data_IF_102556756374
#
_entry.id   IF_102556756374
#
_cell.length_a   1.000
_cell.length_b   1.000
_cell.length_c   1.000
_cell.angle_alpha   90.00
_cell.angle_beta   90.00
_cell.angle_gamma   90.00
#
_symmetry.space_group_name_H-M   'P 1'
#
loop_
_entity.id
_entity.type
_entity.pdbx_description
1 polymer ?
#
# COMPACT_ATOMS: atom_id res chain seq x y z
N UNK A 1 -31.45 10.03 -42.60
CA UNK A 1 -30.05 9.65 -42.03
C UNK A 1 -29.57 9.78 -42.56
N UNK A 2 -28.09 9.80 -43.29
CA UNK A 2 -27.34 9.36 -43.97
C UNK A 2 -26.49 8.54 -43.23
N UNK A 3 -25.75 7.74 -43.96
CA UNK A 3 -24.58 6.45 -42.99
C UNK A 3 -23.79 7.30 -41.90
N UNK A 4 -24.05 7.07 -40.63
CA UNK A 4 -22.69 7.62 -39.53
C UNK A 4 -21.68 7.06 -40.04
N UNK A 5 -21.15 7.64 -40.93
CA UNK A 5 -19.21 7.11 -40.71
C UNK A 5 -18.12 6.84 -39.17
N UNK A 6 -17.66 6.14 -39.08
CA UNK A 6 -16.72 5.76 -37.86
C UNK A 6 -15.95 7.35 -37.95
N UNK A 7 -16.06 7.55 -36.48
CA UNK A 7 -15.12 9.02 -36.34
C UNK A 7 -13.98 8.52 -34.91
N UNK A 8 -13.14 8.34 -34.80
CA UNK A 8 -12.39 8.82 -33.38
C UNK A 8 -13.25 9.79 -32.47
N UNK A 9 -12.93 8.76 -31.52
CA UNK A 9 -12.98 9.66 -30.23
C UNK A 9 -12.82 10.71 -29.92
N UNK A 10 -11.28 10.62 -30.10
CA UNK A 10 -10.63 11.98 -29.60
C UNK A 10 -9.42 12.07 -31.10
N UNK A 11 -8.79 13.14 -31.47
CA UNK A 11 -7.97 13.64 -32.16
C UNK A 11 -7.00 12.94 -31.62
N UNK A 12 -6.48 11.94 -32.43
CA UNK A 12 -5.34 10.87 -32.58
C UNK A 12 -3.98 11.48 -32.18
N UNK A 13 -3.58 12.36 -33.59
CA UNK A 13 -2.79 13.13 -33.97
C UNK A 13 -2.22 14.63 -32.65
N UNK A 14 -3.41 14.72 -31.94
CA UNK A 14 -3.30 15.89 -30.62
C UNK A 14 -2.82 15.20 -29.36
N UNK A 15 -3.69 13.88 -29.69
CA UNK A 15 -3.53 12.91 -28.26
C UNK A 15 -2.10 13.01 -27.61
N UNK A 16 -1.18 12.88 -28.30
CA UNK A 16 0.53 12.68 -27.93
C UNK A 16 0.91 14.34 -27.48
N UNK A 17 1.31 15.59 -27.53
CA UNK A 17 1.52 16.88 -27.30
C UNK A 17 0.68 17.21 -26.11
N UNK A 18 -0.83 16.50 -26.31
CA UNK A 18 -1.93 17.23 -25.16
C UNK A 18 -1.63 16.38 -24.22
N UNK A 19 -1.30 15.05 -23.88
CA UNK A 19 -1.06 14.23 -22.98
C UNK A 19 0.62 14.49 -22.72
N UNK A 20 1.61 15.03 -23.08
CA UNK A 20 2.51 16.10 -22.91
C UNK A 20 2.41 17.17 -21.33
N UNK A 21 1.46 17.73 -22.45
CA UNK A 21 0.56 19.14 -21.28
C UNK A 21 0.00 18.39 -20.51
N UNK A 22 -0.66 17.83 -19.99
CA UNK A 22 -1.26 17.22 -19.85
C UNK A 22 -0.64 16.10 -17.95
N UNK A 23 0.38 15.42 -18.34
CA UNK A 23 1.46 15.22 -17.62
C UNK A 23 2.07 16.01 -16.66
N UNK A 24 2.53 16.84 -17.12
CA UNK A 24 3.06 18.16 -16.48
C UNK A 24 2.59 18.91 -15.54
N UNK A 25 1.09 19.15 -16.30
CA UNK A 25 -0.01 19.71 -15.08
C UNK A 25 0.03 18.69 -13.90
N UNK A 26 -0.67 17.68 -14.76
CA UNK A 26 -0.82 16.98 -13.30
C UNK A 26 0.38 16.57 -12.09
N UNK A 27 1.57 16.61 -12.88
CA UNK A 27 2.29 16.36 -12.01
C UNK A 27 2.53 17.37 -11.33
N UNK A 28 2.83 18.75 -11.82
CA UNK A 28 2.97 19.89 -10.80
C UNK A 28 1.94 19.14 -9.95
N UNK A 29 0.74 19.73 -10.14
CA UNK A 29 0.02 19.35 -9.07
C UNK A 29 -0.03 18.31 -8.01
N UNK A 30 -0.04 17.37 -8.54
CA UNK A 30 0.54 16.17 -7.40
C UNK A 30 1.66 15.96 -6.39
N UNK A 31 2.41 16.91 -7.18
CA UNK A 31 3.96 17.19 -6.63
C UNK A 31 3.29 17.68 -5.20
N UNK A 32 2.96 19.37 -5.73
CA UNK A 32 2.41 20.46 -4.83
C UNK A 32 1.13 19.85 -3.58
N UNK A 33 0.38 18.94 -3.84
CA UNK A 33 -0.65 18.05 -3.13
C UNK A 33 0.35 17.01 -2.12
N UNK A 34 0.70 16.47 -2.67
CA UNK A 34 1.34 14.94 -2.00
C UNK A 34 2.74 15.90 -0.94
N UNK A 35 3.27 16.96 -1.05
CA UNK A 35 4.02 18.26 -0.57
C UNK A 35 3.46 18.52 0.91
N UNK A 36 2.21 18.80 0.55
CA UNK A 36 1.29 19.81 1.28
C UNK A 36 0.91 18.73 1.76
N UNK A 37 0.29 17.19 2.11
CA UNK A 37 -0.11 16.65 2.60
C UNK A 37 0.78 16.29 3.66
N UNK A 38 2.10 16.02 3.12
CA UNK A 38 3.19 15.40 3.98
C UNK A 38 3.25 16.13 5.05
N UNK A 39 3.26 17.56 4.72
CA UNK A 39 3.57 18.45 5.84
C UNK A 39 2.32 18.33 7.25
N UNK A 40 1.42 18.28 6.03
CA UNK A 40 -0.06 18.54 7.18
C UNK A 40 0.25 17.23 8.18
N UNK A 41 0.67 16.18 7.86
CA UNK A 41 0.91 15.07 8.54
C UNK A 41 1.17 15.04 9.51
N UNK A 42 2.97 16.15 9.48
CA UNK A 42 3.69 16.09 10.24
C UNK A 42 3.23 16.81 11.88
N UNK A 43 2.48 17.56 11.17
CA UNK A 43 2.33 18.77 11.85
C UNK A 43 1.24 18.01 12.85
N UNK A 44 -0.21 18.00 12.07
CA UNK A 44 -1.43 17.36 12.64
C UNK A 44 -1.80 16.22 13.50
N UNK A 45 -0.77 15.02 12.78
CA UNK A 45 -0.73 13.82 13.78
C UNK A 45 0.17 13.14 14.19
N UNK A 46 0.10 12.41 15.60
CA UNK A 46 1.47 12.04 16.07
C UNK A 46 2.33 11.06 15.70
N UNK A 47 1.68 10.00 14.33
CA UNK A 47 2.58 8.94 13.44
C UNK A 47 3.29 9.60 12.31
N UNK A 48 2.70 11.35 11.82
CA UNK A 48 3.23 11.72 10.93
C UNK A 48 4.68 12.40 11.27
N UNK A 49 4.45 12.42 12.88
CA UNK A 49 5.52 13.50 13.73
C UNK A 49 6.90 12.05 13.93
N UNK A 50 6.06 11.16 14.52
CA UNK A 50 7.05 10.13 14.53
C UNK A 50 7.59 9.04 13.56
N UNK A 51 7.11 9.03 12.23
CA UNK A 51 7.63 9.16 10.75
C UNK A 51 8.77 9.97 10.19
N UNK A 52 8.41 11.48 11.12
CA UNK A 52 9.45 12.58 10.46
C UNK A 52 10.66 12.24 11.37
N UNK A 53 10.62 12.44 12.50
CA UNK A 53 11.55 11.98 13.39
C UNK A 53 12.99 10.31 13.05
N UNK A 54 12.28 9.79 12.14
CA UNK A 54 12.84 8.27 12.11
C UNK A 54 13.41 8.95 10.69
N UNK A 55 12.88 9.61 9.74
CA UNK A 55 13.04 9.76 8.63
C UNK A 55 13.74 10.99 8.33
N UNK A 56 13.96 11.70 8.88
CA UNK A 56 14.09 13.77 8.42
C UNK A 56 15.97 13.42 8.43
N UNK A 57 16.48 12.51 8.48
CA UNK A 57 17.63 12.93 8.07
C UNK A 57 18.27 12.23 6.46
N UNK A 58 17.00 11.24 6.04
CA UNK A 58 17.28 10.94 4.88
C UNK A 58 16.46 11.59 3.80
N UNK A 59 15.77 12.56 4.50
CA UNK A 59 15.22 13.52 3.24
C UNK A 59 15.93 15.58 3.58
N UNK A 60 16.50 15.27 4.49
CA UNK A 60 17.30 16.96 4.79
C UNK A 60 18.42 16.57 4.73
N UNK A 61 18.89 15.11 4.58
CA UNK A 61 20.96 15.14 4.86
C UNK A 61 21.88 15.12 3.16
N UNK A 62 22.37 15.35 3.19
CA UNK A 62 23.59 15.64 2.03
C UNK A 62 23.21 14.82 0.75
N UNK A 63 22.55 13.72 0.69
CA UNK A 63 21.77 13.29 -0.63
C UNK A 63 20.29 13.74 -0.73
N UNK A 64 20.12 14.66 -0.43
CA UNK A 64 18.35 14.47 -0.35
C UNK A 64 17.79 15.24 -1.49
N UNK A 65 18.68 15.86 -2.33
CA UNK A 65 18.67 15.78 -3.47
C UNK A 65 18.39 14.93 -4.66
N UNK A 66 18.97 14.12 -4.64
CA UNK A 66 19.31 12.45 -5.27
C UNK A 66 17.56 11.88 -4.74
N UNK A 67 17.17 11.99 -3.69
CA UNK A 67 16.19 11.28 -3.31
C UNK A 67 14.88 11.76 -3.67
N UNK A 68 14.76 13.16 -3.52
CA UNK A 68 13.62 14.09 -4.11
C UNK A 68 13.29 13.88 -5.32
N UNK A 69 14.20 13.81 -6.22
CA UNK A 69 14.47 13.62 -7.84
C UNK A 69 14.20 12.22 -8.24
N UNK A 70 14.89 11.57 -6.95
CA UNK A 70 13.63 9.27 -7.66
C UNK A 70 12.26 10.12 -7.18
N UNK A 71 12.22 10.68 -6.24
CA UNK A 71 10.39 10.13 -5.47
C UNK A 71 9.65 11.40 -6.58
N UNK A 72 10.07 12.10 -7.33
CA UNK A 72 9.50 13.01 -8.72
C UNK A 72 8.94 12.29 -10.03
N UNK A 73 10.63 11.20 -9.97
CA UNK A 73 10.43 10.75 -10.84
C UNK A 73 9.37 9.59 -10.66
N UNK A 74 9.22 8.48 -9.54
CA UNK A 74 8.46 7.34 -9.67
C UNK A 74 7.15 8.22 -9.60
N UNK A 75 6.70 9.50 -9.08
CA UNK A 75 5.12 10.58 -9.07
C UNK A 75 5.54 10.35 -10.59
N UNK A 76 6.13 11.15 -11.55
CA UNK A 76 5.44 11.49 -12.99
C UNK A 76 5.32 9.71 -13.58
N UNK A 77 5.63 8.60 -13.00
CA UNK A 77 5.59 7.20 -13.46
C UNK A 77 3.79 6.77 -13.07
N UNK A 78 3.21 7.12 -12.02
CA UNK A 78 2.20 7.40 -11.26
C UNK A 78 1.42 8.02 -12.58
N UNK A 79 1.63 9.12 -12.69
CA UNK A 79 0.61 10.23 -13.41
C UNK A 79 0.74 9.72 -15.25
N UNK A 80 2.02 9.31 -15.36
CA UNK A 80 1.91 8.53 -16.88
C UNK A 80 1.01 7.43 -17.39
N UNK A 81 0.83 6.73 -15.62
CA UNK A 81 0.16 5.29 -15.68
C UNK A 81 -1.35 5.74 -15.85
N UNK A 82 -1.70 6.64 -14.86
CA UNK A 82 -3.06 7.31 -15.27
C UNK A 82 -3.46 7.68 -16.58
N UNK A 83 -2.55 8.32 -17.03
CA UNK A 83 -2.59 9.02 -18.59
C UNK A 83 -2.90 7.86 -19.96
N UNK A 84 -1.84 6.84 -19.46
CA UNK A 84 -2.06 5.90 -20.52
C UNK A 84 -3.50 4.82 -20.05
N UNK A 85 -4.01 4.92 -19.00
CA UNK A 85 -5.10 4.41 -18.56
C UNK A 85 -6.16 4.93 -19.29
N UNK A 86 -6.36 5.97 -19.09
CA UNK A 86 -7.19 7.12 -19.97
C UNK A 86 -7.25 6.58 -21.90
N UNK A 87 -5.85 7.05 -21.92
CA UNK A 87 -5.86 6.76 -23.33
C UNK A 87 -6.31 5.57 -23.78
N UNK A 88 -6.11 4.23 -23.16
CA UNK A 88 -6.38 2.46 -23.84
C UNK A 88 -8.05 3.31 -23.47
N UNK A 89 -8.87 3.42 -22.21
CA UNK A 89 -10.29 4.04 -22.51
C UNK A 89 -10.45 4.18 -23.78
N UNK A 90 -10.17 5.32 -24.42
CA UNK A 90 -10.19 5.69 -25.51
C UNK A 90 -10.38 4.85 -26.74
N UNK A 91 -9.03 4.62 -26.60
CA UNK A 91 -8.60 3.31 -27.68
C UNK A 91 -9.56 2.31 -27.98
N UNK A 92 -10.17 1.73 -26.76
CA UNK A 92 -11.15 0.55 -26.62
C UNK A 92 -12.33 1.03 -27.18
N UNK A 93 -12.85 2.63 -26.84
CA UNK A 93 -14.22 2.63 -27.35
C UNK A 93 -13.84 3.18 -28.94
N UNK A 94 -13.03 3.66 -29.71
CA UNK A 94 -12.57 3.77 -30.88
C UNK A 94 -12.72 2.24 -32.07
N UNK A 95 -12.26 0.96 -31.04
CA UNK A 95 -11.74 -0.30 -31.67
C UNK A 95 -13.55 -0.79 -31.41
N UNK A 96 -14.01 -0.69 -30.80
CA UNK A 96 -15.63 -1.47 -30.39
C UNK A 96 -16.55 -0.31 -31.24
N UNK A 97 -16.41 0.85 -31.64
CA UNK A 97 -17.53 1.49 -32.73
C UNK A 97 -16.63 1.19 -33.91
N UNK A 98 -15.73 1.33 -33.90
CA UNK A 98 -14.90 1.19 -35.32
C UNK A 98 -15.82 -0.48 -36.35
N UNK A 99 -15.41 -1.58 -34.89
CA UNK A 99 -15.86 -2.79 -35.64
C UNK A 99 -17.15 -2.89 -35.33
N UNK A 100 -18.24 -2.28 -34.65
CA UNK A 100 -19.74 -1.72 -34.63
C UNK A 100 -20.44 -1.86 -36.47
N UNK A 101 -19.83 -0.48 -36.81
CA UNK A 101 -19.87 0.53 -38.13
C UNK A 101 -19.30 -0.63 -39.22
N UNK A 102 -18.46 -1.26 -39.10
CA UNK A 102 -18.00 -2.54 -40.45
C UNK A 102 -19.07 -3.19 -39.73
N UNK A 103 -19.58 -3.85 -39.21
CA UNK A 103 -20.40 -4.76 -39.17
C UNK A 103 -22.12 -3.87 -39.30
N UNK A 104 -22.31 -2.69 -38.93
CA UNK A 104 -23.18 -2.19 -39.83
C UNK A 104 -23.21 -2.22 -41.10
N UNK A 105 -22.35 -1.56 -42.14
CA UNK A 105 -21.75 -1.70 -43.58
C UNK A 105 -21.90 -2.94 -44.27
N UNK A 106 -21.89 -4.35 -43.54
CA UNK A 106 -21.92 -5.65 -43.95
C UNK A 106 -23.51 -5.50 -43.87
N UNK A 107 -24.66 -5.62 -42.85
CA UNK A 107 -25.79 -5.58 -43.03
C UNK A 107 -26.39 -4.71 -43.51
N UNK A 108 -26.30 -3.67 -43.64
CA UNK A 108 -26.95 -2.80 -44.94
C UNK A 108 -26.43 -2.83 -46.35
N UNK A 109 -25.43 -3.47 -45.94
CA UNK A 109 -24.47 -3.60 -47.96
C UNK A 109 -23.78 -2.34 -48.02
N UNK A 110 -24.05 -1.51 -47.45
CA UNK A 110 -22.94 -0.20 -47.50
C UNK A 110 -21.74 -0.21 -47.87
N UNK A 111 -20.67 -0.44 -48.82
CA UNK A 111 -19.53 -0.60 -48.73
C UNK A 111 -18.66 0.57 -48.46
N UNK A 112 -19.09 2.07 -48.05
CA UNK A 112 -18.53 2.76 -47.86
C UNK A 112 -18.36 3.02 -45.96
N UNK A 113 -19.40 2.82 -45.08
CA UNK A 113 -19.83 2.27 -43.88
C UNK A 113 -18.83 1.00 -43.77
N UNK A 114 -19.07 -0.15 -44.60
CA UNK A 114 -18.15 -0.76 -44.13
C UNK A 114 -16.40 -0.89 -44.14
N UNK A 115 -16.18 -0.16 -45.25
CA UNK A 115 -14.46 0.60 -45.42
C UNK A 115 -14.00 1.38 -44.26
N UNK A 116 -15.37 2.32 -43.80
CA UNK A 116 -14.85 3.25 -43.01
C UNK A 116 -14.68 2.38 -41.70
N UNK A 117 -15.43 1.73 -41.22
CA UNK A 117 -15.41 0.82 -39.79
C UNK A 117 -14.20 -0.15 -40.01
N UNK A 118 -14.02 -0.73 -40.98
CA UNK A 118 -12.07 -1.47 -41.17
C UNK A 118 -10.96 -0.76 -41.23
N UNK A 119 -11.09 0.49 -41.31
CA UNK A 119 -10.10 1.38 -41.46
C UNK A 119 -9.75 1.87 -40.07
N UNK A 120 -11.12 2.60 -39.58
CA UNK A 120 -10.93 2.94 -38.30
C UNK A 120 -10.53 1.64 -37.24
N UNK A 121 -10.97 0.54 -37.27
CA UNK A 121 -10.59 -0.64 -36.41
C UNK A 121 -8.79 -1.34 -36.72
N UNK A 122 -8.24 -0.95 -37.74
CA UNK A 122 -6.90 -1.30 -38.00
C UNK A 122 -6.06 0.14 -37.30
N UNK A 123 -6.63 1.31 -37.58
CA UNK A 123 -6.06 2.37 -37.16
C UNK A 123 -5.96 2.43 -35.36
N UNK A 124 -7.16 2.11 -35.10
CA UNK A 124 -7.17 1.25 -33.50
C UNK A 124 -6.04 0.46 -32.90
N UNK A 125 -6.10 -0.38 -33.93
CA UNK A 125 -4.86 -1.41 -33.24
C UNK A 125 -3.54 -0.94 -33.26
N UNK A 126 -3.43 -0.23 -34.53
CA UNK A 126 -1.71 0.53 -34.38
C UNK A 126 -1.68 1.61 -33.35
N UNK A 127 -2.51 2.40 -33.22
CA UNK A 127 -2.44 3.18 -31.71
C UNK A 127 -2.09 2.15 -30.32
N UNK A 128 -3.15 1.25 -30.06
CA UNK A 128 -2.79 0.15 -29.18
C UNK A 128 -1.35 -0.28 -29.03
N UNK A 129 -0.89 -0.49 -30.05
CA UNK A 129 0.76 -1.09 -30.71
C UNK A 129 1.61 -0.43 -30.00
N UNK A 130 1.07 0.65 -30.47
CA UNK A 130 2.09 1.55 -29.71
C UNK A 130 2.09 2.28 -28.42
N UNK A 131 1.01 2.45 -27.70
CA UNK A 131 0.35 2.36 -26.70
C UNK A 131 0.99 1.25 -25.61
N UNK A 132 0.99 -0.12 -26.21
CA UNK A 132 1.22 -1.10 -25.41
C UNK A 132 2.61 -1.36 -25.61
N UNK A 133 3.53 -0.69 -26.27
CA UNK A 133 4.82 -0.83 -26.21
C UNK A 133 5.09 0.22 -24.98
N UNK A 134 5.01 1.30 -24.99
CA UNK A 134 5.07 2.53 -24.16
C UNK A 134 4.62 2.07 -22.44
N UNK A 135 3.37 1.48 -22.63
CA UNK A 135 3.11 0.72 -21.19
C UNK A 135 3.84 0.02 -20.58
N UNK A 136 4.69 -1.47 -21.38
CA UNK A 136 5.21 -2.50 -20.99
C UNK A 136 6.75 -1.59 -20.64
N UNK A 137 6.52 -0.95 -21.27
CA UNK A 137 8.47 0.29 -21.13
C UNK A 137 8.29 0.89 -19.83
N UNK A 138 7.20 1.39 -19.48
CA UNK A 138 6.95 2.29 -18.76
C UNK A 138 6.90 1.38 -16.97
N UNK A 139 5.97 0.23 -17.20
CA UNK A 139 5.57 -0.76 -16.08
C UNK A 139 7.35 -1.16 -15.71
N UNK A 140 8.09 -1.96 -16.74
CA UNK A 140 9.65 -2.16 -16.00
C UNK A 140 10.19 -1.26 -15.75
N UNK A 141 10.36 -0.22 -16.22
CA UNK A 141 11.41 1.03 -15.79
C UNK A 141 10.41 1.61 -14.22
N UNK A 142 9.19 0.94 -13.86
CA UNK A 142 8.46 1.84 -12.67
C UNK A 142 8.87 0.71 -11.53
N UNK A 143 8.63 -0.48 -12.24
CA UNK A 143 9.35 -1.54 -11.03
C UNK A 143 10.49 -2.09 -10.49
N UNK A 144 11.91 -1.45 -11.75
CA UNK A 144 13.25 -0.89 -11.27
C UNK A 144 13.30 0.12 -10.56
N UNK A 145 12.92 1.18 -11.00
CA UNK A 145 12.68 2.37 -10.44
C UNK A 145 12.55 2.11 -8.94
N UNK A 146 11.49 2.04 -8.64
CA UNK A 146 10.78 2.16 -7.36
C UNK A 146 11.63 1.13 -6.58
N UNK A 147 12.45 -0.43 -7.27
CA UNK A 147 13.06 -1.49 -6.23
C UNK A 147 13.90 -0.82 -5.74
N UNK A 148 14.86 0.04 -6.89
CA UNK A 148 15.92 1.28 -6.61
C UNK A 148 15.95 2.24 -5.21
N UNK A 149 14.76 2.47 -5.79
CA UNK A 149 14.23 3.26 -4.41
C UNK A 149 14.12 3.01 -2.93
N UNK A 150 13.37 1.20 -3.02
CA UNK A 150 13.49 0.84 -1.62
C UNK A 150 14.44 0.45 -0.62
N UNK A 151 15.38 -0.35 -1.97
CA UNK A 151 16.76 -0.89 -1.54
C UNK A 151 17.78 -0.09 -1.18
N UNK A 152 17.44 1.28 -1.83
CA UNK A 152 18.51 2.32 -1.03
C UNK A 152 18.14 2.97 -0.06
N UNK A 153 16.87 3.40 0.26
CA UNK A 153 16.19 3.61 1.89
C UNK A 153 16.37 2.42 3.03
N UNK A 154 16.22 1.23 2.39
CA UNK A 154 16.15 0.05 3.24
C UNK A 154 17.88 0.20 3.86
N UNK A 155 18.68 0.36 2.98
CA UNK A 155 20.19 0.01 3.29
C UNK A 155 20.55 1.51 4.07
N UNK A 156 20.20 2.72 3.49
CA UNK A 156 20.12 3.98 4.62
C UNK A 156 19.73 4.38 5.94
N UNK A 157 18.50 3.29 6.00
CA UNK A 157 17.34 3.43 7.44
C UNK A 157 18.12 2.06 8.06
N UNK A 158 18.70 0.83 7.94
CA UNK A 158 19.26 -0.54 8.67
C UNK A 158 20.33 0.31 9.30
N UNK A 159 21.33 1.04 8.30
CA UNK A 159 22.64 1.75 8.82
C UNK A 159 22.71 2.96 9.82
N UNK A 160 21.84 3.83 9.73
CA UNK A 160 20.95 4.78 10.01
C UNK A 160 20.80 4.18 11.95
N UNK A 161 19.95 3.33 11.92
CA UNK A 161 19.39 2.49 12.78
C UNK A 161 20.18 1.78 13.74
N UNK A 162 21.10 1.15 13.04
CA UNK A 162 22.16 0.60 13.38
C UNK A 162 23.15 0.70 14.42
N UNK A 163 23.69 2.20 13.55
CA UNK A 163 24.73 2.74 14.36
C UNK A 163 24.19 3.50 15.14
N UNK A 164 22.57 4.15 15.53
CA UNK A 164 22.24 4.90 16.67
C UNK A 164 22.14 3.83 17.91
N UNK A 165 21.44 2.46 17.80
CA UNK A 165 21.59 1.13 18.66
C UNK A 165 23.06 1.46 19.37
N UNK A 166 23.88 1.51 18.29
CA UNK A 166 25.40 1.05 18.81
C UNK A 166 25.92 2.48 19.59
N UNK A 167 25.85 3.50 19.38
CA UNK A 167 26.00 4.81 19.47
C UNK A 167 26.13 4.91 21.10
N UNK A 168 27.00 5.53 22.24
CA UNK A 168 27.14 5.58 23.17
C UNK A 168 26.38 4.04 24.15
N UNK A 169 26.88 2.91 23.28
CA UNK A 169 26.76 1.65 23.94
C UNK A 169 24.85 1.29 24.20
N UNK A 170 24.30 2.21 23.09
CA UNK A 170 22.58 2.25 24.00
C UNK A 170 22.25 0.99 23.98
N UNK A 171 22.64 -0.16 23.29
CA UNK A 171 22.10 -1.49 23.04
C UNK A 171 22.06 -1.67 24.71
N UNK A 172 23.65 -1.72 25.50
CA UNK A 172 23.49 -2.17 26.98
C UNK A 172 22.51 -1.51 27.44
N UNK A 173 22.74 -0.08 27.74
CA UNK A 173 22.16 1.15 28.39
C UNK A 173 20.82 0.82 28.45
N UNK A 174 20.40 0.51 27.06
CA UNK A 174 18.53 0.29 27.34
C UNK A 174 18.16 -1.08 28.55
N UNK A 175 18.69 -2.02 28.68
CA UNK A 175 18.69 -2.72 29.61
C UNK A 175 17.86 -1.96 31.40
N UNK A 176 18.07 -1.05 31.11
CA UNK A 176 18.13 -0.24 32.46
C UNK A 176 16.88 0.77 32.44
N UNK A 177 16.50 0.79 31.34
CA UNK A 177 15.87 2.09 31.42
C UNK A 177 13.97 1.31 31.91
N UNK A 178 13.49 2.06 32.11
CA UNK A 178 12.11 1.40 33.45
C UNK A 178 11.07 0.68 31.61
N UNK A 179 11.30 1.49 30.86
CA UNK A 179 10.46 0.78 29.56
C UNK A 179 11.28 0.06 28.77
N UNK A 180 11.67 -1.32 29.04
CA UNK A 180 12.69 -2.12 27.89
C UNK A 180 11.77 -2.24 26.85
N UNK A 181 13.37 -2.41 25.95
CA UNK A 181 12.38 -2.34 24.37
C UNK A 181 12.53 -4.35 24.05
N UNK A 182 11.11 -4.57 23.41
CA UNK A 182 11.33 -5.97 23.10
C UNK A 182 11.63 -6.14 21.65
N UNK A 183 12.79 -6.82 21.41
CA UNK A 183 13.22 -7.35 20.24
C UNK A 183 13.79 -6.20 19.47
N UNK A 184 14.94 -5.46 19.67
CA UNK A 184 15.82 -4.56 18.99
C UNK A 184 15.73 -5.15 17.48
N UNK A 185 16.67 -6.17 17.98
CA UNK A 185 16.92 -6.84 16.60
C UNK A 185 15.80 -7.40 15.60
N UNK A 186 14.75 -7.25 15.76
CA UNK A 186 13.69 -7.85 15.18
C UNK A 186 12.95 -5.98 14.46
N UNK A 187 12.90 -5.35 15.41
CA UNK A 187 12.53 -3.98 14.36
C UNK A 187 13.83 -3.29 13.77
N UNK A 188 15.22 -3.65 13.85
CA UNK A 188 16.21 -2.91 13.16
C UNK A 188 15.95 -3.86 11.53
N UNK A 189 15.63 -5.67 11.71
CA UNK A 189 15.77 -6.65 10.71
C UNK A 189 14.32 -6.77 9.55
N UNK A 190 13.18 -6.61 10.44
CA UNK A 190 11.92 -6.69 9.94
C UNK A 190 10.94 -5.57 9.67
N UNK A 191 11.19 -4.93 10.86
CA UNK A 191 10.07 -3.81 10.88
C UNK A 191 10.70 -2.08 9.89
N UNK A 192 12.05 -2.65 9.75
CA UNK A 192 12.49 -1.87 8.61
C UNK A 192 12.31 -2.11 6.59
N UNK A 193 12.20 -3.29 6.78
CA UNK A 193 11.57 -3.57 5.62
C UNK A 193 10.09 -3.46 5.33
N UNK A 194 9.27 -3.73 6.46
CA UNK A 194 7.90 -3.31 6.46
C UNK A 194 7.92 -1.40 6.25
N UNK A 195 8.65 -1.21 7.00
CA UNK A 195 8.76 0.43 6.62
C UNK A 195 9.14 0.88 5.42
N UNK A 196 10.43 0.16 4.39
CA UNK A 196 10.76 0.80 3.62
C UNK A 196 10.01 0.34 2.36
N UNK A 197 9.44 -0.91 2.28
CA UNK A 197 8.83 -1.63 1.10
C UNK A 197 7.77 -0.66 1.10
N UNK A 198 6.99 0.38 2.03
CA UNK A 198 5.98 0.83 1.82
C UNK A 198 4.43 -0.24 2.11
N UNK A 199 5.01 -1.25 2.62
CA UNK A 199 3.52 -1.98 3.43
C UNK A 199 2.95 -2.63 1.89
N UNK A 200 2.99 -2.44 0.63
CA UNK A 200 2.62 -3.50 -0.23
C UNK A 200 3.11 -4.83 -0.42
N UNK A 201 4.08 -4.95 0.59
CA UNK A 201 4.67 -6.56 -0.56
C UNK A 201 4.98 -7.19 1.35
N UNK A 202 4.83 -8.78 1.04
CA UNK A 202 5.46 -9.76 2.21
C UNK A 202 6.86 -9.35 2.10
N UNK A 203 7.54 -9.57 3.77
CA UNK A 203 8.82 -9.34 3.43
C UNK A 203 10.02 -9.64 2.59
N UNK A 204 11.02 -8.88 2.43
CA UNK A 204 11.45 -9.62 1.43
C UNK A 204 11.14 -9.60 0.52
N UNK A 205 9.52 -9.49 0.21
CA UNK A 205 9.46 -9.90 -1.75
C UNK A 205 9.85 -8.64 -2.72
N UNK A 206 9.82 -8.62 -4.35
CA UNK A 206 9.83 -7.30 -4.64
C UNK A 206 8.51 -6.90 -4.54
N UNK A 207 8.76 -5.62 -4.94
CA UNK A 207 7.79 -4.41 -5.05
C UNK A 207 7.44 -4.88 -6.63
N UNK A 208 5.78 -4.83 -6.77
CA UNK A 208 4.93 -4.70 -8.29
C UNK A 208 5.07 -3.14 -8.97
N UNK A 209 6.24 -2.24 -8.20
CA UNK A 209 5.91 -1.40 -8.89
C UNK A 209 5.54 0.13 -8.04
N UNK A 210 4.85 1.65 -8.57
CA UNK A 210 4.77 3.01 -7.59
C UNK A 210 3.05 2.20 -6.84
N UNK A 211 2.13 1.35 -7.85
CA UNK A 211 1.13 1.11 -7.66
C UNK A 211 1.09 0.09 -6.42
N UNK A 212 1.91 -0.89 -5.99
CA UNK A 212 1.92 -1.40 -4.90
C UNK A 212 2.12 -0.83 -3.23
N UNK A 213 2.63 0.73 -3.39
CA UNK A 213 3.08 1.25 -2.71
C UNK A 213 1.90 2.08 -1.71
N UNK A 214 1.67 2.26 -0.48
CA UNK A 214 0.86 2.89 0.20
C UNK A 214 0.62 4.32 -0.44
N UNK A 215 2.01 5.30 -0.43
CA UNK A 215 1.90 6.62 -1.10
C UNK A 215 1.32 6.48 -2.79
N UNK A 216 2.36 5.94 -3.43
CA UNK A 216 2.01 6.66 -4.31
C UNK A 216 0.63 5.56 -5.23
N UNK A 217 0.34 4.21 -3.79
CA UNK A 217 -1.01 4.04 -4.84
C UNK A 217 -2.47 5.09 -4.88
N UNK A 218 -2.08 5.61 -3.39
CA UNK A 218 -3.34 6.70 -2.74
C UNK A 218 -3.09 7.39 -3.84
N UNK A 219 -2.21 8.20 -4.24
CA UNK A 219 -2.01 9.23 -5.59
C UNK A 219 -2.34 8.74 -6.76
N UNK A 220 -2.22 7.60 -7.27
CA UNK A 220 -2.56 6.78 -8.32
C UNK A 220 -4.31 7.26 -8.13
N UNK A 221 -4.86 6.41 -7.14
CA UNK A 221 -5.95 5.82 -7.21
C UNK A 221 -6.80 7.56 -7.62
N UNK A 222 -6.38 8.69 -6.24
CA UNK A 222 -7.18 9.88 -6.16
C UNK A 222 -6.98 10.40 -8.23
N UNK A 223 -5.87 10.60 -8.38
CA UNK A 223 -5.86 10.86 -10.02
C UNK A 223 -6.90 10.20 -10.72
N UNK A 224 -6.53 8.69 -11.14
CA UNK A 224 -7.95 8.22 -11.95
C UNK A 224 -8.87 8.27 -11.53
N UNK A 225 -9.78 8.63 -9.94
CA UNK A 225 -10.85 8.61 -9.59
C UNK A 225 -11.42 10.17 -10.04
N UNK A 226 -10.31 11.11 -10.52
CA UNK A 226 -10.66 12.70 -11.14
C UNK A 226 -11.12 12.39 -12.75
N UNK A 227 -9.81 12.11 -12.97
CA UNK A 227 -9.48 11.67 -14.61
C UNK A 227 -10.91 10.53 -14.99
N UNK A 228 -11.25 9.29 -14.76
CA UNK A 228 -11.87 8.73 -15.02
C UNK A 228 -13.68 9.00 -14.75
N UNK A 229 -14.14 9.46 -13.36
CA UNK A 229 -15.15 10.75 -13.61
C UNK A 229 -15.61 11.69 -14.51
N UNK A 230 -14.23 12.57 -15.30
CA UNK A 230 -14.56 13.47 -15.81
C UNK A 230 -15.07 12.59 -17.10
N UNK A 231 -14.46 11.24 -17.29
CA UNK A 231 -15.22 10.54 -18.71
C UNK A 231 -16.36 9.96 -18.54
N UNK A 232 -16.63 9.54 -17.34
CA UNK A 232 -18.18 9.11 -16.84
C UNK A 232 -19.43 9.90 -17.01
N UNK A 233 -18.99 11.05 -16.18
CA UNK A 233 -19.93 12.25 -16.30
C UNK A 233 -20.24 12.48 -17.76
N UNK A 234 -19.18 12.43 -18.58
CA UNK A 234 -19.76 13.05 -20.18
C UNK A 234 -20.64 11.96 -20.38
N UNK A 235 -20.10 10.38 -20.58
CA UNK A 235 -20.49 9.06 -20.89
C UNK A 235 -22.12 9.34 -20.47
N UNK A 236 -22.00 9.40 -19.16
CA UNK A 236 -23.33 9.29 -18.32
C UNK A 236 -24.93 9.84 -18.93
N UNK A 237 -25.34 9.24 -19.23
CA UNK A 237 -27.06 9.94 -19.82
C UNK A 237 -28.41 10.14 -18.18
N UNK A 238 -29.26 10.80 -18.76
CA UNK A 238 -30.21 9.98 -17.87
C UNK A 238 -30.55 8.79 -17.89
N UNK A 239 -31.09 8.04 -16.42
CA UNK A 239 -31.75 7.30 -16.57
C UNK A 239 -32.96 7.44 -15.85
N UNK A 240 -34.25 6.64 -16.75
CA UNK A 240 -35.72 6.82 -16.09
C UNK A 240 -36.15 5.30 -15.51
N UNK A 241 -36.31 5.22 -14.63
CA UNK A 241 -36.46 4.12 -13.62
C UNK A 241 -37.91 4.94 -12.52
N UNK A 242 -39.07 3.88 -12.84
CA UNK A 242 -40.36 4.22 -12.51
C UNK A 242 -40.86 5.64 -12.66
N UNK A 243 -40.62 6.15 -13.91
CA UNK A 243 -41.03 7.38 -13.65
C UNK A 243 -40.30 8.98 -13.24
N UNK A 244 -38.98 8.27 -12.55
CA UNK A 244 -37.94 9.35 -11.88
C UNK A 244 -37.07 9.53 -13.28
N UNK A 245 -36.31 10.51 -13.39
CA UNK A 245 -35.38 11.08 -14.79
C UNK A 245 -34.05 11.19 -13.45
N UNK A 246 -33.21 10.30 -13.48
CA UNK A 246 -31.97 10.60 -13.02
C UNK A 246 -31.04 11.04 -13.76
N UNK A 247 -30.60 12.31 -14.01
CA UNK A 247 -29.07 12.88 -14.96
C UNK A 247 -27.77 12.57 -14.01
N UNK A 248 -27.20 11.72 -15.05
CA UNK A 248 -25.93 11.68 -14.90
C UNK A 248 -25.99 9.86 -13.76
N UNK A 249 -26.80 9.62 -14.18
CA UNK A 249 -27.22 7.80 -13.19
C UNK A 249 -26.03 7.25 -13.28
N UNK A 250 -25.28 6.96 -14.50
CA UNK A 250 -23.94 5.98 -14.35
C UNK A 250 -22.46 6.58 -13.35
N UNK A 251 -22.71 7.65 -12.87
CA UNK A 251 -21.71 8.55 -12.09
C UNK A 251 -22.47 8.24 -10.20
N UNK A 252 -24.00 8.42 -10.32
CA UNK A 252 -24.10 8.30 -8.91
C UNK A 252 -24.26 6.68 -8.57
N UNK A 253 -24.68 6.18 -9.57
CA UNK A 253 -24.64 4.72 -9.30
C UNK A 253 -23.20 3.80 -8.93
N UNK A 254 -22.11 4.04 -9.48
CA UNK A 254 -20.83 3.95 -9.12
C UNK A 254 -20.72 4.49 -7.55
N UNK A 255 -20.83 5.84 -7.03
CA UNK A 255 -20.82 6.21 -5.70
C UNK A 255 -21.49 6.08 -4.84
N UNK A 256 -22.75 5.36 -5.11
CA UNK A 256 -23.96 4.13 -4.38
C UNK A 256 -23.14 3.02 -4.27
N UNK A 257 -23.15 2.45 -5.09
CA UNK A 257 -22.12 0.89 -5.64
C UNK A 257 -21.14 1.26 -4.08
N UNK A 258 -19.96 1.70 -4.89
CA UNK A 258 -19.00 1.86 -3.98
C UNK A 258 -19.30 1.75 -2.48
N UNK A 259 -20.19 2.83 -1.86
CA UNK A 259 -20.34 3.19 -0.55
C UNK A 259 -21.05 1.76 0.26
N UNK A 260 -22.10 1.14 -0.76
CA UNK A 260 -22.84 0.30 -0.26
C UNK A 260 -21.90 -0.75 0.19
N UNK A 261 -21.13 -1.36 -1.04
CA UNK A 261 -20.05 -2.29 -1.05
C UNK A 261 -19.27 -1.96 -0.11
N UNK A 262 -18.83 -1.14 0.40
CA UNK A 262 -17.64 -0.49 1.69
C UNK A 262 -18.10 -1.06 2.96
N UNK A 263 -19.63 -0.44 2.92
CA UNK A 263 -20.10 -0.57 4.32
C UNK A 263 -20.46 -1.92 4.66
N UNK A 264 -20.76 -2.68 4.06
CA UNK A 264 -21.20 -4.47 4.43
C UNK A 264 -19.77 -4.75 4.20
N UNK A 265 -18.70 -4.57 3.77
CA UNK A 265 -17.55 -4.80 3.60
C UNK A 265 -16.95 -4.88 5.23
N UNK A 266 -16.79 -3.72 5.48
CA UNK A 266 -16.60 -3.36 6.48
C UNK A 266 -17.24 -4.28 7.79
N UNK A 267 -18.66 -4.14 8.08
CA UNK A 267 -19.19 -5.06 8.61
C UNK A 267 -19.12 -6.66 8.59
N UNK A 268 -18.84 -6.90 7.88
CA UNK A 268 -18.63 -8.48 7.43
C UNK A 268 -16.71 -8.78 8.47
N UNK A 269 -15.96 -7.29 7.79
CA UNK A 269 -14.95 -7.87 7.91
C UNK A 269 -13.92 -7.43 8.94
N UNK A 270 -15.39 -6.54 9.90
CA UNK A 270 -14.16 -6.12 11.43
C UNK A 270 -14.09 -7.17 12.39
N UNK A 271 -15.04 -8.49 12.44
CA UNK A 271 -14.70 -9.46 13.23
C UNK A 271 -13.27 -9.88 13.23
N UNK A 272 -12.87 -10.16 11.24
CA UNK A 272 -11.44 -10.53 11.11
C UNK A 272 -10.80 -10.56 11.90
N UNK A 273 -10.28 -8.88 12.47
CA UNK A 273 -9.38 -8.49 12.47
C UNK A 273 -8.87 -8.78 13.91
N UNK A 274 -10.13 -9.01 15.05
CA UNK A 274 -9.94 -9.50 16.74
C UNK A 274 -9.66 -11.34 16.43
N UNK A 275 -10.20 -12.33 15.08
CA UNK A 275 -9.91 -13.59 15.34
C UNK A 275 -8.31 -13.70 14.40
N UNK A 276 -7.87 -12.56 14.13
CA UNK A 276 -6.34 -12.57 13.23
C UNK A 276 -5.64 -12.26 14.89
N UNK A 277 -6.13 -11.19 15.48
CA UNK A 277 -4.97 -11.05 16.62
C UNK A 277 -5.63 -12.19 17.80
N UNK A 278 -6.40 -12.56 18.01
CA UNK A 278 -6.23 -13.96 18.46
C UNK A 278 -5.45 -15.08 18.92
N UNK A 279 -5.85 -15.24 16.75
CA UNK A 279 -4.43 -16.28 16.31
C UNK A 279 -3.29 -16.00 16.97
N UNK A 280 -2.66 -14.71 16.66
CA UNK A 280 -1.29 -14.08 16.90
C UNK A 280 -1.27 -15.06 18.61
N UNK A 281 -1.99 -14.61 19.17
CA UNK A 281 -1.94 -14.78 20.79
C UNK A 281 -1.77 -16.29 21.02
N UNK A 282 -2.59 -16.98 20.40
CA UNK A 282 -2.89 -18.46 20.45
C UNK A 282 -1.81 -19.25 20.54
N UNK A 283 -0.91 -18.41 18.94
CA UNK A 283 0.08 -18.94 18.56
C UNK A 283 1.35 -19.10 19.15
N UNK A 284 1.49 -17.60 20.05
CA UNK A 284 2.33 -17.34 21.23
C UNK A 284 2.38 -17.99 22.29
N UNK A 285 1.08 -18.24 22.91
CA UNK A 285 0.85 -19.20 24.03
C UNK A 285 1.23 -21.00 23.49
N UNK A 286 1.23 -21.23 22.57
CA UNK A 286 1.74 -22.42 21.66
C UNK A 286 3.12 -22.86 21.82
N UNK A 287 3.76 -21.39 21.20
CA UNK A 287 5.05 -21.30 20.76
C UNK A 287 6.04 -21.54 22.30
N UNK A 288 5.58 -20.61 23.35
CA UNK A 288 5.72 -20.41 24.51
C UNK A 288 5.95 -22.23 25.12
N UNK A 289 4.77 -22.71 25.37
CA UNK A 289 4.60 -24.23 26.20
C UNK A 289 5.61 -24.98 25.25
N UNK A 290 6.05 -24.73 23.86
CA UNK A 290 7.10 -26.01 23.19
C UNK A 290 8.25 -25.40 23.34
N UNK A 291 8.88 -24.12 23.48
CA UNK A 291 10.54 -23.33 24.05
C UNK A 291 10.39 -24.08 25.62
N UNK A 292 9.15 -23.95 26.41
CA UNK A 292 9.44 -24.61 27.81
C UNK A 292 10.01 -25.74 28.17
N UNK A 293 9.34 -26.70 26.40
CA UNK A 293 9.34 -28.67 27.17
C UNK A 293 10.93 -28.59 26.20
N UNK A 294 11.47 -27.51 25.28
CA UNK A 294 12.51 -27.92 24.57
C UNK A 294 13.64 -27.27 25.87
N UNK A 295 13.72 -26.55 26.71
CA UNK A 295 14.37 -25.58 28.06
C UNK A 295 14.25 -26.95 28.81
N UNK A 296 13.16 -27.17 29.58
CA UNK A 296 13.20 -28.78 29.84
C UNK A 296 13.37 -29.95 29.42
N UNK A 297 13.51 -29.95 28.28
CA UNK A 297 14.09 -31.71 27.60
C UNK A 297 14.68 -32.36 28.52
N UNK A 298 15.58 -32.35 29.06
CA UNK A 298 16.26 -33.32 29.99
C UNK A 298 15.56 -33.67 31.52
N UNK A 299 14.78 -33.21 32.32
CA UNK A 299 14.13 -33.11 32.96
C UNK A 299 12.24 -34.07 32.34
N UNK A 300 11.97 -33.92 31.49
CA UNK A 300 11.03 -34.39 30.95
C UNK A 300 11.57 -36.03 30.43
N UNK A 301 12.35 -36.15 29.96
CA UNK A 301 13.33 -37.44 29.27
C UNK A 301 13.71 -37.92 30.22
N UNK A 302 14.11 -37.29 31.63
CA UNK A 302 14.51 -38.60 33.37
C UNK A 302 13.34 -38.66 33.73
N UNK A 303 12.26 -38.23 34.03
CA UNK A 303 10.86 -38.44 34.41
C UNK A 303 9.78 -39.30 33.65
N UNK A 304 10.48 -39.64 32.19
CA UNK A 304 9.38 -40.13 31.12
C UNK A 304 7.84 -39.39 31.02
N UNK A 305 8.12 -37.67 31.38
CA UNK A 305 7.31 -37.08 30.86
C UNK A 305 6.60 -36.94 29.88
N UNK A 306 6.92 -37.41 28.62
CA UNK A 306 6.32 -37.05 27.28
C UNK A 306 4.84 -37.35 27.27
N UNK A 307 4.11 -38.46 27.86
CA UNK A 307 2.68 -38.13 27.15
C UNK A 307 2.01 -37.22 28.02
N UNK A 308 2.35 -36.66 29.32
CA UNK A 308 1.92 -35.26 30.07
C UNK A 308 2.33 -34.54 29.71
N UNK A 309 3.57 -33.61 28.94
CA UNK A 309 3.92 -33.21 28.34
C UNK A 309 3.00 -33.20 26.55
N UNK A 310 2.84 -34.07 26.25
CA UNK A 310 2.18 -34.12 25.03
C UNK A 310 0.15 -33.44 25.04
N UNK A 311 -0.39 -34.22 26.20
CA UNK A 311 -1.37 -33.57 26.47
C UNK A 311 -1.42 -32.37 26.48
N UNK A 312 -0.28 -31.58 27.64
CA UNK A 312 -1.05 -30.00 27.47
C UNK A 312 -0.41 -29.13 26.65
N UNK A 313 0.57 -29.95 26.05
CA UNK A 313 0.76 -29.47 23.92
C UNK A 313 -0.56 -29.20 23.17
N UNK A 314 -1.30 -30.50 23.54
CA UNK A 314 -2.63 -30.23 22.23
C UNK A 314 -3.53 -29.81 23.05
N UNK A 315 -3.43 -29.48 24.28
CA UNK A 315 -4.64 -28.46 25.09
C UNK A 315 -4.31 -27.11 24.54
N UNK A 316 -3.21 -26.84 24.61
CA UNK A 316 -2.72 -25.50 23.99
C UNK A 316 -2.99 -25.28 22.51
N UNK A 317 -2.78 -26.51 21.90
CA UNK A 317 -2.99 -26.36 19.80
C UNK A 317 -4.56 -26.43 20.02
N UNK A 318 -5.08 -27.34 20.44
CA UNK A 318 -6.63 -26.79 20.47
C UNK A 318 -7.21 -25.72 20.07
N UNK A 319 -7.49 -24.83 21.07
CA UNK A 319 -7.60 -23.48 20.88
C UNK A 319 -7.21 -22.53 19.74
N UNK A 320 -6.14 -23.09 18.96
CA UNK A 320 -5.35 -22.29 18.15
C UNK A 320 -6.13 -22.60 16.81
N UNK A 321 -6.54 -24.25 16.68
CA UNK A 321 -7.36 -24.86 15.31
C UNK A 321 -8.80 -24.24 15.65
N UNK A 322 -9.14 -24.36 16.66
CA UNK A 322 -10.84 -23.92 16.43
C UNK A 322 -10.90 -21.81 16.16
N UNK A 323 -9.70 -21.17 16.38
CA UNK A 323 -9.94 -19.82 16.57
C UNK A 323 -9.30 -19.70 15.02
N UNK A 324 -8.65 -20.52 14.49
CA UNK A 324 -8.30 -20.31 12.75
C UNK A 324 -9.89 -21.23 12.10
N UNK A 325 -10.61 -22.07 12.67
CA UNK A 325 -11.76 -22.31 11.54
C UNK A 325 -12.74 -21.07 11.82
N UNK A 326 -13.21 -20.69 12.67
CA UNK A 326 -13.57 -19.04 12.78
C UNK A 326 -13.39 -18.33 12.12
N UNK A 327 -11.95 -18.24 12.00
CA UNK A 327 -11.27 -16.74 11.04
C UNK A 327 -11.48 -17.41 9.47
N UNK A 328 -11.35 -18.39 9.56
CA UNK A 328 -11.47 -19.29 7.76
C UNK A 328 -13.37 -19.33 7.42
N UNK A 329 -13.93 -19.41 8.15
CA UNK A 329 -15.58 -19.66 8.17
C UNK A 329 -15.56 -17.94 8.13
N UNK A 330 -15.25 -16.95 8.64
CA UNK A 330 -15.16 -15.49 8.30
C UNK A 330 -14.79 -14.94 6.82
N UNK A 331 -13.62 -15.48 7.23
CA UNK A 331 -12.96 -15.25 5.63
C UNK A 331 -13.73 -15.34 4.18
N UNK A 332 -14.10 -16.51 4.18
CA UNK A 332 -15.00 -17.19 2.98
C UNK A 332 -16.41 -16.22 2.87
N UNK A 333 -17.45 -15.86 4.04
CA UNK A 333 -17.62 -14.74 3.91
C UNK A 333 -17.26 -13.52 3.43
N UNK A 334 -16.31 -13.12 4.04
CA UNK A 334 -15.35 -11.57 3.11
C UNK A 334 -14.92 -11.67 2.16
N UNK A 335 -14.64 -12.68 1.54
CA UNK A 335 -14.46 -12.86 0.70
C UNK A 335 -15.35 -13.57 -0.97
N UNK A 336 -15.88 -14.03 -0.49
CA UNK A 336 -17.40 -14.28 -0.95
C UNK A 336 -18.32 -13.18 -1.36
N UNK A 337 -18.38 -11.96 -0.35
CA UNK A 337 -19.05 -10.93 -0.55
C UNK A 337 -18.00 -9.80 -1.85
N UNK A 338 -17.02 -9.90 -1.19
CA UNK A 338 -15.95 -9.11 -2.04
C UNK A 338 -15.92 -9.33 -3.65
N UNK A 339 -15.66 -11.07 -3.95
CA UNK A 339 -16.11 -11.70 -5.25
C UNK A 339 -17.44 -11.16 -5.59
N UNK A 340 -18.49 -11.28 -4.93
CA UNK A 340 -19.56 -10.75 -5.33
C UNK A 340 -19.81 -9.49 -5.86
N UNK A 341 -19.47 -8.36 -5.25
CA UNK A 341 -19.00 -6.82 -5.55
C UNK A 341 -18.19 -7.42 -6.78
N UNK A 342 -17.02 -7.91 -6.97
CA UNK A 342 -16.34 -7.83 -8.36
C UNK A 342 -17.20 -8.40 -9.30
N UNK A 343 -18.08 -9.12 -9.19
CA UNK A 343 -18.13 -10.13 -9.95
C UNK A 343 -19.46 -9.17 -10.99
N UNK A 344 -19.75 -8.53 -10.17
CA UNK A 344 -21.39 -7.70 -10.11
C UNK A 344 -21.23 -6.46 -10.56
N UNK A 345 -20.08 -5.55 -10.75
CA UNK A 345 -19.52 -4.50 -10.94
C UNK A 345 -19.35 -4.41 -12.58
N UNK A 346 -18.80 -5.88 -13.26
CA UNK A 346 -18.79 -6.17 -14.88
C UNK A 346 -19.64 -5.97 -15.73
N UNK A 347 -20.96 -6.37 -15.69
CA UNK A 347 -22.17 -6.61 -16.09
C UNK A 347 -23.35 -5.21 -15.87
N UNK A 348 -23.07 -4.30 -14.67
CA UNK A 348 -23.59 -3.15 -14.07
C UNK A 348 -23.28 -2.58 -15.06
N UNK A 349 -22.44 -1.77 -15.88
CA UNK A 349 -22.64 -0.27 -16.68
C UNK A 349 -23.25 -0.83 -17.94
N UNK A 350 -23.31 -2.26 -18.38
CA UNK A 350 -23.98 -2.68 -19.75
C UNK A 350 -24.94 -2.82 -19.82
N UNK A 351 -25.72 -3.42 -18.20
CA UNK A 351 -27.61 -3.71 -17.92
C UNK A 351 -28.14 -2.17 -18.24
N UNK A 352 -27.25 -1.12 -17.47
CA UNK A 352 -28.13 0.35 -17.07
C UNK A 352 -27.52 0.97 -18.65
N UNK A 353 -26.86 1.01 -19.26
CA UNK A 353 -26.56 1.49 -20.97
C UNK A 353 -27.68 0.19 -22.12
N UNK A 354 -27.98 -0.23 -21.93
CA UNK A 354 -28.35 -1.08 -22.76
C UNK A 354 -29.88 -0.79 -23.38
N UNK A 355 -30.56 -0.33 -22.69
CA UNK A 355 -31.61 0.54 -23.31
C UNK A 355 -31.53 1.56 -23.97
N UNK A 356 -30.60 2.39 -24.05
CA UNK A 356 -29.84 3.46 -24.97
C UNK A 356 -28.36 3.02 -26.00
N UNK A 357 -28.26 1.71 -25.82
CA UNK A 357 -27.58 1.40 -26.44
C UNK A 357 -28.93 0.87 -28.31
N UNK A 358 -29.65 0.06 -27.57
CA UNK A 358 -30.41 -0.66 -28.27
C UNK A 358 -31.69 0.65 -29.20
N UNK A 359 -31.50 1.92 -28.37
CA UNK A 359 -32.28 2.75 -29.07
C UNK A 359 -31.25 3.60 -29.84
N UNK A 360 -30.55 3.44 -30.31
CA UNK A 360 -29.12 3.88 -31.04
C UNK A 360 -28.73 5.63 -30.64
N UNK A 361 -28.60 5.36 -29.50
CA UNK A 361 -28.75 6.53 -29.06
C UNK A 361 -26.79 6.79 -28.43
N UNK A 362 -26.42 5.55 -28.07
CA UNK A 362 -24.88 5.62 -27.87
C UNK A 362 -24.40 4.49 -28.71
N UNK A 363 -22.85 4.43 -29.27
CA UNK A 363 -22.33 3.32 -29.86
C UNK A 363 -21.98 2.20 -28.89
N UNK A 364 -21.41 1.25 -28.92
CA UNK A 364 -21.20 0.15 -28.23
C UNK A 364 -19.64 0.04 -27.70
N UNK A 365 -19.01 0.94 -28.62
CA UNK A 365 -18.11 1.68 -28.22
C UNK A 365 -17.91 2.33 -26.66
N UNK A 366 -19.00 3.77 -26.62
CA UNK A 366 -18.87 4.02 -25.46
C UNK A 366 -19.43 3.63 -24.43
N UNK A 367 -20.65 2.28 -24.25
CA UNK A 367 -21.01 1.36 -23.47
C UNK A 367 -19.33 0.54 -22.57
N UNK A 368 -18.43 0.25 -23.59
CA UNK A 368 -16.98 -0.03 -23.58
C UNK A 368 -16.14 0.78 -22.51
N UNK A 369 -16.44 2.00 -22.69
CA UNK A 369 -15.81 2.77 -21.98
C UNK A 369 -16.79 3.42 -20.85
N UNK A 370 -17.40 3.28 -21.34
CA UNK A 370 -18.62 3.62 -19.28
C UNK A 370 -18.21 2.46 -18.67
N UNK A 371 -17.99 0.99 -18.69
CA UNK A 371 -17.79 -0.22 -18.44
C UNK A 371 -16.47 0.29 -17.75
N UNK A 372 -15.56 0.78 -18.54
CA UNK A 372 -14.01 0.72 -17.91
C UNK A 372 -13.75 1.79 -17.01
N UNK A 373 -14.65 3.08 -16.70
CA UNK A 373 -14.50 4.07 -16.32
C UNK A 373 -15.35 4.16 -15.09
N UNK A 374 -15.77 3.28 -15.13
CA UNK A 374 -16.53 2.52 -13.50
C UNK A 374 -15.61 1.97 -13.15
N UNK A 375 -14.99 1.08 -13.65
CA UNK A 375 -14.27 0.22 -12.91
C UNK A 375 -13.16 0.29 -12.46
N UNK A 376 -12.51 1.25 -12.89
CA UNK A 376 -11.50 2.32 -12.80
C UNK A 376 -11.51 3.13 -11.74
N UNK A 377 -13.09 3.75 -11.23
CA UNK A 377 -13.29 4.67 -10.11
C UNK A 377 -13.70 3.84 -9.15
N UNK A 378 -14.53 2.40 -9.22
CA UNK A 378 -14.76 1.74 -8.02
C UNK A 378 -13.48 1.06 -7.72
N UNK A 379 -12.00 0.75 -8.23
CA UNK A 379 -11.35 0.22 -7.79
C UNK A 379 -9.95 1.09 -7.36
N UNK A 380 -10.12 2.39 -7.58
CA UNK A 380 -9.25 3.60 -7.13
C UNK A 380 -10.26 3.73 -5.67
N UNK A 381 -11.76 3.97 -5.66
CA UNK A 381 -12.69 4.54 -4.33
C UNK A 381 -11.86 3.26 -3.38
N UNK A 382 -11.99 2.32 -3.94
CA UNK A 382 -11.81 0.91 -2.91
C UNK A 382 -9.90 0.63 -2.24
N UNK A 383 -9.44 1.45 -2.87
CA UNK A 383 -7.71 1.47 -2.48
C UNK A 383 -7.93 0.79 -0.82
N UNK A 384 -8.02 2.38 -0.21
CA UNK A 384 -7.71 2.32 1.16
C UNK A 384 -8.92 0.91 1.80
N UNK A 385 -9.81 0.78 1.50
CA UNK A 385 -10.26 -0.78 2.14
C UNK A 385 -9.59 -2.05 1.84
N UNK A 386 -9.18 -2.03 0.46
CA UNK A 386 -8.09 -3.06 0.02
C UNK A 386 -6.28 -2.99 0.51
N UNK A 387 -5.63 -1.98 0.99
CA UNK A 387 -4.63 -1.80 1.51
C UNK A 387 -4.90 -1.66 2.64
N UNK A 388 -6.18 -2.01 3.64
CA UNK A 388 -6.16 -1.61 5.38
C UNK A 388 -5.39 -2.41 6.05
N UNK A 389 -4.62 -3.37 5.98
CA UNK A 389 -3.95 -4.42 6.30
C UNK A 389 -2.51 -4.10 6.15
N UNK A 390 -2.11 -3.65 5.31
CA UNK A 390 -0.56 -2.95 4.51
C UNK A 390 -0.77 -1.89 5.41
N UNK A 391 -1.65 -0.94 5.38
CA UNK A 391 -1.66 0.32 6.21
C UNK A 391 -1.55 0.13 7.26
N UNK A 392 -1.86 -0.54 8.86
CA UNK A 392 -2.07 -1.31 9.79
C UNK A 392 -0.79 -1.64 10.11
N UNK A 393 -0.29 -2.68 8.96
CA UNK A 393 1.13 -2.84 9.66
C UNK A 393 2.27 -1.88 9.43
N UNK A 394 2.18 -1.11 8.26
CA UNK A 394 3.02 0.39 8.34
C UNK A 394 2.93 1.26 9.75
N UNK A 395 1.88 1.34 9.76
CA UNK A 395 1.43 1.96 11.16
C UNK A 395 2.42 1.91 12.43
N UNK A 396 2.21 -0.15 12.39
CA UNK A 396 2.74 -1.04 13.45
C UNK A 396 4.47 -0.36 13.47
N UNK A 397 5.14 -1.09 12.56
CA UNK A 397 6.59 -0.51 12.15
C UNK A 397 7.01 0.88 12.92
N UNK A 398 6.13 2.08 11.86
CA UNK A 398 6.65 3.33 12.55
C UNK A 398 6.30 3.48 14.16
N UNK A 399 5.60 2.70 14.86
CA UNK A 399 5.32 2.73 16.17
C UNK A 399 6.51 2.31 17.05
N UNK A 400 7.13 1.18 16.48
CA UNK A 400 8.13 0.00 17.13
C UNK A 400 9.42 0.69 16.23
N UNK A 401 9.58 1.57 15.84
CA UNK A 401 11.06 2.13 14.96
C UNK A 401 11.20 3.62 15.89
N UNK A 402 9.54 4.18 15.92
CA UNK A 402 10.14 5.49 17.08
C UNK A 402 10.41 4.99 18.41
N UNK A 403 9.54 3.84 18.51
CA UNK A 403 9.96 3.37 20.49
C UNK A 403 11.40 2.75 20.36
N UNK A 404 12.33 2.45 19.04
CA UNK A 404 13.83 2.37 19.33
C UNK A 404 14.79 3.10 19.16
N UNK A 405 14.27 4.55 18.45
CA UNK A 405 14.86 5.75 18.74
C UNK A 405 14.84 6.08 19.75
N UNK A 406 13.57 6.46 20.27
CA UNK A 406 13.09 6.97 21.56
C UNK A 406 13.39 6.34 22.94
N UNK A 407 13.93 4.80 23.08
CA UNK A 407 14.62 3.91 24.23
C UNK A 407 16.37 4.56 24.07
N UNK A 408 16.64 4.44 22.47
CA UNK A 408 18.53 4.56 22.21
C UNK A 408 18.42 6.09 23.02
N UNK A 409 17.95 6.96 22.78
CA UNK A 409 17.83 8.39 23.48
C UNK A 409 17.81 8.72 25.26
N UNK A 410 17.30 7.48 25.44
CA UNK A 410 16.47 7.48 27.06
C UNK A 410 17.72 6.84 27.58
N UNK A 411 18.49 5.64 26.74
CA UNK A 411 19.80 4.64 27.30
C UNK A 411 20.60 5.79 27.12
N UNK A 412 20.85 6.64 26.32
CA UNK A 412 22.40 7.73 26.14
C UNK A 412 21.87 8.28 27.15
N UNK A 413 20.91 8.93 27.71
CA UNK A 413 20.54 10.37 28.58
C UNK A 413 21.02 9.56 30.29
N UNK A 414 20.93 8.40 30.53
CA UNK A 414 21.00 7.90 31.82
C UNK A 414 22.56 8.02 32.33
N UNK A 415 22.77 8.51 33.63
CA UNK A 415 24.23 8.69 34.39
C UNK A 415 25.13 7.67 33.81
N UNK A 416 26.01 8.13 33.33
CA UNK A 416 27.13 7.50 32.85
C UNK A 416 29.12 7.81 33.93
N UNK A 417 29.39 6.73 34.13
CA UNK A 417 30.40 6.61 35.11
C UNK A 417 31.82 7.49 34.46
N UNK A 418 32.42 8.15 34.76
CA UNK A 418 33.78 9.26 34.14
C UNK A 418 34.51 8.38 33.87
N UNK A 419 35.17 7.93 32.43
CA UNK A 419 36.06 7.10 32.38
C UNK A 419 37.78 7.91 32.51
N UNK A 420 38.55 7.45 32.59
CA UNK A 420 40.01 8.18 31.85
C UNK A 420 41.09 7.14 31.75
N UNK A 421 41.23 7.17 30.93
CA UNK A 421 42.95 6.18 30.76
C UNK A 421 43.78 6.40 32.15
N UNK A 422 44.11 5.78 32.72
CA UNK A 422 45.26 5.85 33.54
C UNK A 422 46.72 5.77 33.14
N UNK A 423 47.88 6.20 33.33
CA UNK A 423 49.16 5.93 32.95
C UNK A 423 49.70 4.70 33.31
N UNK A 424 49.32 4.25 34.01
CA UNK A 424 49.52 2.80 34.53
C UNK A 424 48.72 1.47 34.36
N UNK A 425 48.98 0.40 34.55
CA UNK A 425 47.73 -0.61 34.68
C UNK A 425 46.55 -0.70 35.64
N UNK A 426 47.14 0.40 36.37
CA UNK A 426 45.82 0.21 37.93
C UNK A 426 44.15 1.05 37.00
N UNK A 427 43.34 0.30 37.53
CA UNK A 427 42.21 0.53 38.11
C UNK A 427 41.82 1.70 38.96
N UNK A 428 41.36 2.83 38.79
CA UNK A 428 41.07 3.32 40.31
C UNK A 428 39.84 3.93 40.19
N UNK A 429 38.76 3.84 40.81
CA UNK A 429 37.53 3.95 40.72
C UNK A 429 37.22 4.93 42.36
N UNK A 430 36.88 6.32 41.82
CA UNK A 430 37.00 7.40 42.86
C UNK A 430 35.31 7.97 43.01
N UNK A 431 35.08 7.87 44.22
CA UNK A 431 33.70 8.51 44.94
C UNK A 431 32.73 7.49 43.79
N UNK A 432 32.64 6.17 43.43
CA UNK A 432 31.68 5.24 43.20
C UNK A 432 30.59 5.43 44.08
N UNK A 433 29.57 5.21 43.85
CA UNK A 433 28.17 5.34 44.95
C UNK A 433 27.68 4.13 43.76
N UNK A 434 27.02 2.98 44.04
CA UNK A 434 25.85 1.88 43.92
C UNK A 434 24.68 1.77 44.02
N UNK A 435 23.85 2.58 43.16
CA UNK A 435 22.21 2.56 43.80
C UNK A 435 21.48 1.17 42.57
N UNK A 436 20.43 1.36 43.51
CA UNK A 436 18.95 -0.06 42.95
C UNK A 436 19.06 1.10 41.46
N UNK A 437 17.86 0.88 40.41
CA UNK A 437 17.37 1.41 39.54
C UNK A 437 16.08 2.29 39.69
N UNK A 438 15.68 1.90 41.51
CA UNK A 438 14.46 2.51 42.16
C UNK A 438 15.31 3.65 42.94
N UNK A 439 16.50 4.22 42.57
CA UNK A 439 17.63 4.70 43.57
C UNK A 439 18.17 4.83 44.68
N UNK A 440 17.45 3.57 45.32
CA UNK A 440 18.11 3.64 46.69
C UNK A 440 19.50 3.03 46.49
N UNK A 441 20.22 3.65 47.75
CA UNK A 441 21.56 3.46 47.75
C UNK A 441 22.15 1.86 48.35
N UNK A 442 22.90 1.54 47.26
CA UNK A 442 23.47 0.25 47.59
C UNK A 442 24.67 0.21 48.56
N UNK A 443 25.76 0.50 48.05
CA UNK A 443 27.19 1.00 48.54
C UNK A 443 27.24 2.43 48.66
N UNK A 444 27.72 2.73 50.01
CA UNK A 444 28.42 4.37 50.03
C UNK A 444 29.44 4.54 48.89
N UNK A 445 29.65 5.83 48.93
CA UNK A 445 30.57 6.74 48.03
C UNK A 445 31.99 5.74 48.40
N UNK A 446 32.71 5.00 47.62
CA UNK A 446 34.08 3.95 47.66
C UNK A 446 35.11 4.44 46.35
N UNK A 447 36.41 4.67 47.48
CA UNK A 447 37.87 4.83 46.69
C UNK A 447 38.42 3.13 46.94
N UNK A 448 38.24 2.83 45.56
CA UNK A 448 39.17 1.81 45.69
C UNK A 448 40.08 1.93 44.09
N UNK A 449 41.73 1.34 44.77
CA UNK A 449 42.88 0.96 43.33
C UNK A 449 42.95 -0.18 43.42
N UNK A 450 43.12 -0.70 42.12
CA UNK A 450 42.90 -2.01 41.91
C UNK A 450 44.30 -2.43 41.12
N UNK A 451 45.64 -3.13 40.91
CA UNK A 451 46.58 -2.92 40.96
C UNK A 451 47.03 -3.47 40.92
#
# INVERSE_FOLDING_TARGET
>A
MGPKLFKPSIDWSRAFPDSVYWVGKAWTISAICVLAILVLLRYLTPWGRQFWRITRAYFVGPNSVRVWLMLGVLLLSVVLAVRLNVLFSYQGNDMYTALQKAFEGIASGDGTVKRSGVRGFWMSIGVFSVMAVLHVTRVMADIYLTQRFIIAWRVWLTHHLTQDWLDGRAYYRDLFIDETIDNPDQRIQQDVDIFTAGAGGTPNAPSNGTASTLLFGAVQSIISVISFTAILWNLSGTLNIFGVSIPRAMFWTVLVYVFVATVISFIIGRPLIWLSFRNEKLNAAFRYALVRLRDAAEAVGFYRGERVEGTQLQRRFTPVIDNYRRYVRRSIAFNGWNLSVSQTIVPLPWVIQAPRLFAGQIDFGDVGQTATSFGNIHDSLSFFRNNYDAFASFRAAIIRLHGLVDANEKGRALPAVLTRPSDDESVELNDIEVRTPAGDRLIDPLDVRLG
#
